data_IF_849267394764
#
_entry.id   IF_849267394764
#
_cell.length_a   1.000
_cell.length_b   1.000
_cell.length_c   1.000
_cell.angle_alpha   90.00
_cell.angle_beta   90.00
_cell.angle_gamma   90.00
#
_symmetry.space_group_name_H-M   'P 1'
#
loop_
_entity.id
_entity.type
_entity.pdbx_description
1 polymer ?
#
# COMPACT_ATOMS: atom_id res chain seq x y z
N UNK A 1 11.76 14.71 -24.58
CA UNK A 1 11.64 15.38 -22.96
C UNK A 1 12.95 15.49 -22.52
N UNK A 2 13.39 16.17 -21.03
CA UNK A 2 14.80 16.58 -20.84
C UNK A 2 14.90 15.60 -19.36
N UNK A 3 16.34 15.14 -19.25
CA UNK A 3 16.35 14.52 -17.69
C UNK A 3 15.89 15.16 -16.62
N UNK A 4 15.97 16.15 -16.62
CA UNK A 4 15.73 17.27 -15.35
C UNK A 4 14.05 17.45 -14.97
N UNK A 5 12.94 16.95 -16.39
CA UNK A 5 11.78 17.19 -16.29
C UNK A 5 11.42 15.47 -15.55
N UNK A 6 12.05 14.65 -16.18
CA UNK A 6 11.89 13.27 -15.76
C UNK A 6 11.97 12.87 -14.62
N UNK A 7 13.04 13.71 -14.16
CA UNK A 7 13.59 13.34 -12.27
C UNK A 7 12.12 13.87 -11.71
N UNK A 8 12.23 15.31 -11.95
CA UNK A 8 10.91 16.36 -11.46
C UNK A 8 9.44 15.41 -11.18
N UNK A 9 9.00 14.74 -12.33
CA UNK A 9 8.20 13.76 -12.43
C UNK A 9 8.00 13.01 -11.60
N UNK A 10 9.52 11.98 -11.33
CA UNK A 10 9.47 10.92 -10.61
C UNK A 10 9.08 10.97 -8.85
N UNK A 11 10.40 12.76 -8.78
CA UNK A 11 9.93 12.97 -7.39
C UNK A 11 8.63 13.15 -6.87
N UNK A 12 7.72 13.82 -7.60
CA UNK A 12 6.56 13.97 -7.52
C UNK A 12 5.68 13.02 -7.38
N UNK A 13 5.82 12.15 -8.47
CA UNK A 13 4.87 10.71 -8.41
C UNK A 13 5.15 9.84 -7.09
N UNK A 14 6.44 9.89 -6.56
CA UNK A 14 6.93 9.15 -5.68
C UNK A 14 6.46 10.08 -4.08
N UNK A 15 6.19 10.95 -3.71
CA UNK A 15 5.38 12.25 -3.12
C UNK A 15 3.79 11.62 -2.90
N UNK A 16 3.56 11.60 -4.26
CA UNK A 16 1.71 11.39 -4.27
C UNK A 16 2.10 9.64 -3.86
N UNK A 17 2.81 8.87 -4.33
CA UNK A 17 2.53 7.60 -3.56
C UNK A 17 2.96 7.55 -2.52
N UNK A 18 3.56 8.04 -2.02
CA UNK A 18 3.97 8.29 0.07
C UNK A 18 2.68 8.65 0.45
N UNK A 19 2.23 9.97 0.09
CA UNK A 19 0.93 10.29 0.51
C UNK A 19 -0.51 9.26 0.68
N UNK A 20 -0.24 8.71 -0.82
CA UNK A 20 -1.35 7.20 -0.54
C UNK A 20 -1.29 6.40 -0.05
N UNK A 21 -0.11 5.51 0.41
CA UNK A 21 0.04 4.56 1.19
C UNK A 21 -0.06 5.56 2.37
N UNK A 22 0.02 6.60 3.04
CA UNK A 22 -0.06 6.90 4.39
C UNK A 22 -1.54 6.83 4.88
N UNK A 23 -2.76 7.35 3.88
CA UNK A 23 -3.86 6.93 3.82
C UNK A 23 -4.33 5.87 3.69
N UNK A 24 -3.54 4.93 2.97
CA UNK A 24 -4.22 3.47 3.09
C UNK A 24 -3.74 2.80 4.31
N UNK A 25 -2.39 3.08 4.92
CA UNK A 25 -2.62 3.03 6.31
C UNK A 25 -3.28 3.09 7.56
N UNK A 26 -3.87 4.39 7.50
CA UNK A 26 -4.77 4.91 7.74
C UNK A 26 -6.26 3.86 7.58
N UNK A 27 -6.81 3.89 6.59
CA UNK A 27 -8.17 2.84 6.15
C UNK A 27 -7.65 1.39 7.05
N UNK A 28 -6.03 0.95 7.09
CA UNK A 28 -5.74 -0.66 7.33
C UNK A 28 -6.49 -0.34 8.63
N UNK A 29 -5.97 0.36 9.38
CA UNK A 29 -5.51 0.65 10.77
C UNK A 29 -6.90 0.49 11.50
N UNK A 30 -7.98 1.73 10.76
CA UNK A 30 -9.52 1.53 11.20
C UNK A 30 -10.34 0.35 10.64
N UNK A 31 -9.92 -0.72 9.98
CA UNK A 31 -10.37 -1.34 9.25
C UNK A 31 -11.14 -3.02 10.11
N UNK A 32 -11.80 -2.94 10.43
CA UNK A 32 -12.17 -4.32 11.23
C UNK A 32 -11.89 -5.23 9.93
N UNK A 33 -11.00 -5.95 10.36
CA UNK A 33 -10.59 -6.98 9.71
C UNK A 33 -10.80 -8.25 9.58
N UNK A 34 -11.44 -8.70 8.53
CA UNK A 34 -11.64 -9.71 8.28
C UNK A 34 -10.72 -10.62 6.89
N UNK A 35 -9.89 -11.37 7.48
CA UNK A 35 -9.24 -11.88 6.83
C UNK A 35 -9.55 -13.22 6.15
N UNK A 36 -8.88 -13.45 4.71
CA UNK A 36 -9.47 -14.81 4.15
C UNK A 36 -7.75 -15.18 3.84
N UNK A 37 -7.54 -16.24 2.74
CA UNK A 37 -6.65 -16.64 3.13
C UNK A 37 -6.14 -18.39 3.05
N UNK A 38 -4.81 -18.55 3.27
CA UNK A 38 -4.60 -19.85 3.62
C UNK A 38 -3.22 -19.73 4.53
N UNK A 39 -2.19 -21.11 4.74
CA UNK A 39 -1.47 -21.25 5.17
C UNK A 39 -0.42 -19.98 5.39
N UNK A 40 -0.51 -19.85 4.39
CA UNK A 40 0.71 -19.08 3.87
C UNK A 40 0.69 -17.23 3.99
N UNK A 41 0.12 -17.01 3.61
CA UNK A 41 -1.03 -15.31 3.61
C UNK A 41 -2.38 -15.04 3.78
N UNK A 42 -2.97 -13.92 4.46
CA UNK A 42 -4.25 -13.95 4.55
C UNK A 42 -4.42 -12.14 3.95
N UNK A 43 -5.66 -12.01 3.31
CA UNK A 43 -5.67 -10.73 2.79
C UNK A 43 -6.96 -10.43 3.69
N UNK A 44 -6.90 -9.29 4.04
CA UNK A 44 -7.95 -8.44 4.25
C UNK A 44 -9.13 -8.59 3.25
N UNK A 45 -10.66 -8.22 3.04
CA UNK A 45 -11.41 -8.96 2.41
C UNK A 45 -11.84 -7.22 1.93
N UNK A 46 -11.74 -6.55 3.14
CA UNK A 46 -12.18 -5.00 3.10
C UNK A 46 -11.09 -3.87 2.25
N UNK A 47 -10.17 -3.80 3.34
CA UNK A 47 -8.89 -3.49 2.50
C UNK A 47 -7.56 -4.08 1.82
N UNK A 48 -7.42 -5.10 1.89
CA UNK A 48 -6.58 -5.61 1.43
C UNK A 48 -5.36 -5.69 1.44
N UNK A 49 -5.20 -5.54 3.37
CA UNK A 49 -3.97 -5.72 3.94
C UNK A 49 -3.56 -7.31 3.58
N UNK A 50 -2.41 -7.36 3.32
CA UNK A 50 -1.78 -8.91 3.25
C UNK A 50 -1.31 -9.17 4.84
N UNK A 51 -1.57 -9.87 5.78
CA UNK A 51 -0.53 -10.60 6.54
C UNK A 51 0.37 -11.88 5.56
N UNK A 52 1.53 -12.38 6.10
CA UNK A 52 2.21 -13.12 5.34
C UNK A 52 2.48 -13.85 7.09
N UNK A 53 2.16 -15.36 6.56
CA UNK A 53 2.12 -15.76 8.54
C UNK A 53 2.97 -16.71 8.63
N UNK A 54 4.16 -16.65 7.31
CA UNK A 54 5.37 -17.97 7.62
C UNK A 54 7.03 -16.55 7.94
N UNK A 55 7.57 -16.86 8.97
CA UNK A 55 8.69 -15.85 8.86
C UNK A 55 9.82 -17.29 8.76
#
# INVERSE_FOLDING_TARGET
MNVQKIEAEINQLKTNLTFLEKRLKVIQQNCEHKYKGNQYYETCIKCNKVNVLYY
#
